data_IF_969952798005
#
_entry.id   IF_969952798005
#
_cell.length_a   1.000
_cell.length_b   1.000
_cell.length_c   1.000
_cell.angle_alpha   90.00
_cell.angle_beta   90.00
_cell.angle_gamma   90.00
#
_symmetry.space_group_name_H-M   'P 1'
#
loop_
_entity.id
_entity.type
_entity.pdbx_description
1 polymer ?
#
# COMPACT_ATOMS: atom_id res chain seq x y z
N UNK A 1 22.70 -13.82 1.75
CA UNK A 1 21.58 -13.28 0.82
C UNK A 1 20.89 -14.54 0.19
N UNK A 2 19.35 -15.01 0.16
CA UNK A 2 18.94 -15.91 -0.22
C UNK A 2 18.37 -14.89 -1.27
N UNK A 3 18.53 -15.91 -2.59
CA UNK A 3 18.06 -14.93 -3.63
C UNK A 3 16.88 -15.34 -4.76
N UNK A 4 15.71 -16.44 -3.63
CA UNK A 4 14.95 -16.55 -4.08
C UNK A 4 13.69 -16.80 -3.67
N UNK A 5 13.64 -15.62 -2.67
CA UNK A 5 12.25 -15.08 -2.47
C UNK A 5 11.48 -13.79 -3.65
N UNK A 6 10.61 -14.19 -4.29
CA UNK A 6 10.22 -13.09 -4.68
C UNK A 6 9.87 -11.74 -3.99
N UNK A 7 10.33 -10.50 -4.39
CA UNK A 7 10.31 -9.38 -3.68
C UNK A 7 8.37 -8.79 -3.55
N UNK A 8 8.42 -9.33 -2.00
CA UNK A 8 6.93 -9.01 -1.28
C UNK A 8 6.66 -7.23 -1.58
N UNK A 9 6.32 -6.35 -2.15
CA UNK A 9 6.42 -5.14 -1.45
C UNK A 9 4.79 -5.34 -0.85
N UNK A 10 4.81 -4.59 0.50
CA UNK A 10 3.74 -4.57 1.06
C UNK A 10 3.71 -2.81 1.96
N UNK A 11 2.66 -2.32 1.80
CA UNK A 11 2.15 -1.24 2.63
C UNK A 11 0.76 -1.27 3.47
N UNK A 12 1.05 -0.59 4.68
CA UNK A 12 0.00 -0.64 5.37
C UNK A 12 -0.94 1.06 5.46
N UNK A 13 -2.01 1.02 5.61
CA UNK A 13 -2.89 2.06 5.62
C UNK A 13 -3.54 2.11 6.06
N UNK A 14 -3.61 3.61 7.25
CA UNK A 14 -4.45 3.72 8.12
C UNK A 14 -5.78 4.01 7.79
N UNK A 15 -6.82 3.47 7.83
CA UNK A 15 -8.23 4.21 7.07
C UNK A 15 -8.86 5.06 7.90
N UNK A 16 -9.17 6.06 8.24
CA UNK A 16 -9.69 7.34 8.94
C UNK A 16 -11.14 7.20 8.48
N UNK A 17 -11.81 7.65 9.12
CA UNK A 17 -11.64 7.92 10.75
C UNK A 17 -11.48 7.00 11.42
N UNK A 18 -11.76 5.68 11.08
CA UNK A 18 -11.72 4.30 11.88
C UNK A 18 -10.47 3.95 12.60
N UNK A 19 -9.64 4.18 12.05
CA UNK A 19 -8.41 3.86 12.67
C UNK A 19 -7.77 2.90 11.92
N UNK A 20 -8.65 2.09 11.81
CA UNK A 20 -7.87 0.44 11.26
C UNK A 20 -7.14 0.16 10.33
N UNK A 21 -6.01 -0.97 10.24
CA UNK A 21 -4.73 -0.56 9.41
C UNK A 21 -5.00 -2.03 8.11
N UNK A 22 -4.92 -1.28 6.97
CA UNK A 22 -5.16 -1.95 6.24
C UNK A 22 -4.12 -2.16 5.12
N UNK A 23 -3.40 -3.92 4.86
CA UNK A 23 -2.22 -4.07 4.41
C UNK A 23 -2.45 -4.38 3.30
N UNK A 24 -1.59 -3.49 1.94
CA UNK A 24 -2.08 -4.28 0.73
C UNK A 24 -1.24 -4.48 0.24
N UNK A 25 -0.75 -6.10 -0.82
CA UNK A 25 0.38 -5.88 -1.61
C UNK A 25 0.07 -5.59 -2.83
N UNK A 26 1.49 -5.23 -2.93
CA UNK A 26 2.00 -3.92 -4.44
C UNK A 26 2.57 -4.40 -5.25
N UNK A 27 2.76 -4.37 -6.31
CA UNK A 27 4.23 -4.30 -7.27
C UNK A 27 5.16 -3.21 -6.35
N UNK A 28 6.48 -3.41 -7.15
CA UNK A 28 7.43 -2.59 -6.92
C UNK A 28 7.27 -1.24 -7.52
N UNK A 29 7.09 -0.71 -8.55
CA UNK A 29 6.56 0.30 -9.07
C UNK A 29 5.42 0.86 -8.74
N UNK A 30 4.06 0.58 -7.81
CA UNK A 30 3.01 1.28 -6.75
C UNK A 30 3.87 1.47 -6.00
N UNK A 31 4.92 0.44 -5.25
CA UNK A 31 5.65 0.46 -3.61
C UNK A 31 6.37 2.32 -4.04
N UNK A 32 7.02 2.15 -5.01
CA UNK A 32 8.43 3.29 -5.49
C UNK A 32 7.96 4.32 -5.41
N UNK A 33 5.91 4.50 -5.92
CA UNK A 33 5.09 5.82 -5.89
C UNK A 33 4.49 6.25 -4.87
N UNK A 34 4.77 5.54 -3.45
CA UNK A 34 4.45 5.93 -2.04
C UNK A 34 5.31 6.47 -1.19
N UNK A 35 4.97 7.53 -0.66
CA UNK A 35 5.81 7.70 0.44
C UNK A 35 4.80 7.95 2.15
N UNK A 36 6.04 7.18 2.66
CA UNK A 36 5.20 7.61 4.29
C UNK A 36 5.31 9.06 4.88
N UNK A 37 3.70 8.70 5.66
CA UNK A 37 2.79 9.29 6.04
C UNK A 37 2.11 10.40 5.21
N UNK A 38 2.23 9.85 3.94
CA UNK A 38 0.67 10.18 3.20
C UNK A 38 -0.30 10.12 3.78
N UNK A 39 -1.34 11.21 3.10
CA UNK A 39 -2.61 11.19 3.63
C UNK A 39 -3.21 11.51 2.33
N UNK A 40 -4.44 10.28 1.75
CA UNK A 40 -4.63 10.61 0.40
C UNK A 40 -6.07 9.87 0.64
N UNK A 41 -6.54 9.52 -1.00
CA UNK A 41 -7.61 8.43 -1.27
C UNK A 41 -6.55 7.34 -1.30
N UNK A 42 -7.03 6.22 -0.65
CA UNK A 42 -7.22 4.97 -1.47
C UNK A 42 -7.81 4.25 -2.14
N UNK A 43 -8.07 4.18 -3.22
CA UNK A 43 -8.68 3.01 -3.63
C UNK A 43 -8.15 1.69 -3.99
N UNK A 44 -9.29 0.39 -3.21
CA UNK A 44 -9.05 -0.68 -2.90
C UNK A 44 -10.46 -1.46 -3.39
N UNK A 45 -9.92 -3.31 -4.04
CA UNK A 45 -11.37 -4.04 -4.81
C UNK A 45 -10.90 -5.24 -3.23
N UNK A 46 -12.01 -5.59 -2.75
CA UNK A 46 -11.81 -6.43 -1.85
C UNK A 46 -10.59 -5.53 -0.61
N UNK A 47 -9.30 -6.57 -0.57
CA UNK A 47 -8.12 -6.27 -0.21
C UNK A 47 -7.16 -6.00 -1.33
N UNK A 48 -7.34 -5.75 -2.31
CA UNK A 48 -5.80 -5.37 -3.38
C UNK A 48 -6.21 -4.07 -3.77
N UNK A 49 -4.73 -3.41 -3.66
CA UNK A 49 -4.73 -2.25 -4.21
C UNK A 49 -4.95 -1.63 -5.40
N UNK A 50 -5.97 -0.60 -5.89
CA UNK A 50 -6.12 -0.23 -7.41
C UNK A 50 -5.16 1.09 -7.26
N UNK A 51 -5.05 1.80 -6.53
CA UNK A 51 -4.69 3.53 -6.45
C UNK A 51 -4.66 3.95 -5.23
N UNK A 52 -3.76 4.74 -4.96
CA UNK A 52 -3.26 6.00 -3.81
C UNK A 52 -3.61 7.40 -4.66
N UNK A 53 -4.21 8.74 -4.37
CA UNK A 53 -4.25 9.70 -4.87
C UNK A 53 -3.97 10.39 -3.49
N UNK A 54 -2.77 11.36 -3.11
CA UNK A 54 -2.56 11.87 -2.48
C UNK A 54 -3.40 13.26 -2.40
N UNK A 55 -3.42 13.72 -1.26
CA UNK A 55 -4.38 15.20 -0.99
C UNK A 55 -3.50 15.78 -0.94
#
# INVERSE_FOLDING_TARGET
MNPDLPERYEATFMLLPAGENLTCHLSETQYRALALGMTGRLQVQGSRFVSFESA
#
